data_IF_332829461819
#
_entry.id   IF_332829461819
#
_cell.length_a   1.000
_cell.length_b   1.000
_cell.length_c   1.000
_cell.angle_alpha   90.00
_cell.angle_beta   90.00
_cell.angle_gamma   90.00
#
_symmetry.space_group_name_H-M   'P 1'
#
loop_
_entity.id
_entity.type
_entity.pdbx_description
1 polymer ?
#
# COMPACT_ATOMS: atom_id res chain seq x y z
N UNK A 1 25.23 31.10 1.50
CA UNK A 1 25.06 30.31 0.85
C UNK A 1 23.58 29.66 1.66
N UNK A 2 22.29 29.14 1.41
CA UNK A 2 21.74 28.29 1.86
C UNK A 2 22.33 26.92 2.85
N UNK A 3 22.66 27.39 4.27
CA UNK A 3 23.60 25.95 4.94
C UNK A 3 22.38 24.72 4.79
N UNK A 4 22.80 23.30 4.37
CA UNK A 4 22.30 22.18 4.38
C UNK A 4 22.44 21.50 5.38
N UNK A 5 21.80 20.95 6.08
CA UNK A 5 21.87 19.90 7.20
C UNK A 5 21.97 18.56 6.88
N UNK A 6 22.71 17.74 6.86
CA UNK A 6 22.84 16.49 7.05
C UNK A 6 20.95 15.57 6.85
N UNK A 7 20.56 15.94 8.05
CA UNK A 7 19.24 15.45 7.97
C UNK A 7 18.55 15.75 6.98
N UNK A 8 18.68 17.31 6.52
CA UNK A 8 16.94 17.69 5.74
C UNK A 8 17.63 16.77 4.14
N UNK A 9 19.08 16.27 3.75
CA UNK A 9 19.42 16.22 2.68
C UNK A 9 18.71 14.42 2.83
N UNK A 10 18.96 13.46 3.91
CA UNK A 10 18.63 12.63 3.77
C UNK A 10 17.13 12.79 3.92
N UNK A 11 16.46 13.35 4.25
CA UNK A 11 14.67 13.74 4.39
C UNK A 11 14.39 13.93 3.12
N UNK A 12 14.99 14.55 2.14
CA UNK A 12 14.82 14.56 0.63
C UNK A 12 15.29 13.08 -0.29
N UNK A 13 15.95 12.30 0.52
CA UNK A 13 16.22 11.13 -0.42
C UNK A 13 15.45 10.08 0.26
N UNK A 14 15.16 9.82 1.26
CA UNK A 14 13.90 9.08 1.63
C UNK A 14 12.37 9.98 0.79
N UNK A 15 12.23 11.55 0.44
CA UNK A 15 10.88 11.73 -0.06
C UNK A 15 10.89 11.45 -1.70
N UNK A 16 12.54 11.61 -2.12
CA UNK A 16 12.23 11.49 -3.33
C UNK A 16 12.04 9.43 -3.50
N UNK A 17 12.77 8.69 -2.87
CA UNK A 17 12.50 7.37 -2.94
C UNK A 17 11.27 6.96 -2.80
N UNK A 18 10.18 7.71 -1.59
CA UNK A 18 8.85 7.44 -1.87
C UNK A 18 7.86 7.94 -2.99
N UNK A 19 8.46 9.16 -3.36
CA UNK A 19 7.82 10.17 -4.80
C UNK A 19 7.82 8.57 -5.81
N UNK A 20 9.04 8.04 -5.82
CA UNK A 20 9.27 6.97 -7.10
C UNK A 20 8.24 5.62 -7.01
N UNK A 21 8.63 5.18 -5.34
CA UNK A 21 7.24 4.18 -5.00
C UNK A 21 5.96 4.28 -5.23
N UNK A 22 5.38 5.63 -4.93
CA UNK A 22 4.39 6.20 -5.67
C UNK A 22 4.18 5.74 -6.73
N UNK A 23 5.09 6.57 -7.77
CA UNK A 23 5.02 6.52 -9.23
C UNK A 23 4.87 4.75 -9.52
N UNK A 24 5.54 3.75 -9.12
CA UNK A 24 5.28 2.55 -9.59
C UNK A 24 4.19 2.44 -9.31
N UNK A 25 3.26 2.45 -8.05
CA UNK A 25 2.39 1.71 -7.75
C UNK A 25 1.17 2.31 -8.74
N UNK A 26 0.97 3.95 -8.72
CA UNK A 26 0.09 4.70 -9.82
C UNK A 26 0.35 4.07 -11.14
N UNK A 27 1.27 3.79 -11.68
CA UNK A 27 1.52 3.44 -13.03
C UNK A 27 0.64 1.62 -13.06
N UNK A 28 1.25 0.79 -12.37
CA UNK A 28 0.37 -0.33 -12.03
C UNK A 28 -1.04 -0.66 -12.02
N UNK A 29 -1.39 0.70 -11.23
CA UNK A 29 -2.83 0.92 -11.34
C UNK A 29 -3.72 1.60 -12.54
N UNK A 30 -3.16 2.67 -12.78
CA UNK A 30 -3.55 3.29 -14.45
C UNK A 30 -3.29 1.70 -15.32
N UNK A 31 -2.38 0.80 -15.57
CA UNK A 31 -2.19 -0.21 -16.71
C UNK A 31 -3.64 -1.02 -15.99
N UNK A 32 -3.89 -1.19 -14.99
CA UNK A 32 -5.43 -2.27 -14.44
C UNK A 32 -6.59 -1.63 -14.94
N UNK A 33 -6.54 0.03 -15.07
CA UNK A 33 -7.87 0.85 -15.15
C UNK A 33 -7.71 0.76 -17.01
N UNK A 34 -6.96 0.93 -17.41
CA UNK A 34 -7.12 0.65 -19.11
C UNK A 34 -7.72 -0.47 -19.32
N UNK A 35 -6.74 -1.76 -18.87
CA UNK A 35 -6.91 -2.83 -19.34
C UNK A 35 -8.66 -3.27 -18.77
N UNK A 36 -9.04 -2.84 -17.88
CA UNK A 36 -10.80 -3.46 -17.76
C UNK A 36 -11.30 -2.32 -18.48
N UNK A 37 -11.04 -1.24 -18.97
CA UNK A 37 -11.68 -0.51 -19.75
C UNK A 37 -11.64 -0.67 -21.44
N UNK A 38 -10.40 -1.27 -21.83
CA UNK A 38 -10.16 -1.76 -23.00
C UNK A 38 -11.42 -3.67 -22.76
N UNK A 39 -11.12 -4.34 -21.51
CA UNK A 39 -12.19 -5.24 -21.91
C UNK A 39 -13.81 -5.34 -21.96
N UNK A 40 -13.89 -3.95 -21.51
CA UNK A 40 -15.46 -3.44 -21.63
C UNK A 40 -15.67 -3.03 -22.72
N UNK A 41 -14.80 -2.46 -23.69
CA UNK A 41 -14.89 -1.80 -24.77
C UNK A 41 -14.82 -2.86 -25.85
N UNK A 42 -14.33 -4.03 -25.61
CA UNK A 42 -14.26 -4.85 -26.49
C UNK A 42 -15.31 -5.96 -26.53
N UNK A 43 -15.60 -6.53 -25.15
CA UNK A 43 -17.03 -6.40 -24.85
C UNK A 43 -18.27 -6.08 -25.57
N UNK A 44 -18.54 -5.03 -25.13
CA UNK A 44 -19.59 -3.44 -25.85
C UNK A 44 -19.51 -4.15 -27.88
N UNK A 45 -18.80 -4.07 -28.73
CA UNK A 45 -18.19 -3.70 -29.57
C UNK A 45 -18.32 -5.43 -30.16
N UNK A 46 -18.18 -6.49 -29.23
CA UNK A 46 -18.21 -7.55 -30.22
C UNK A 46 -20.13 -8.06 -29.85
N UNK A 47 -20.49 -8.04 -28.78
CA UNK A 47 -22.02 -7.79 -28.82
C UNK A 47 -22.71 -7.01 -29.53
N UNK A 48 -22.38 -5.70 -30.19
CA UNK A 48 -22.89 -4.91 -30.46
C UNK A 48 -23.06 -5.41 -32.19
N UNK A 49 -21.56 -6.45 -32.54
CA UNK A 49 -21.49 -6.97 -33.72
C UNK A 49 -22.74 -8.09 -33.92
N UNK A 50 -22.78 -8.96 -32.77
CA UNK A 50 -23.52 -10.12 -32.53
C UNK A 50 -24.88 -9.59 -32.94
N UNK A 51 -25.57 -8.13 -32.32
CA UNK A 51 -26.57 -7.98 -32.33
C UNK A 51 -26.85 -7.75 -33.86
N UNK A 52 -26.15 -7.16 -34.78
CA UNK A 52 -26.14 -7.17 -36.49
C UNK A 52 -26.63 -7.95 -37.15
N UNK A 53 -25.64 -9.19 -36.54
CA UNK A 53 -25.75 -10.72 -37.08
C UNK A 53 -27.17 -11.08 -36.52
N UNK A 54 -27.94 -10.74 -35.43
CA UNK A 54 -28.97 -11.35 -35.06
C UNK A 54 -30.32 -10.57 -35.68
N UNK A 55 -30.27 -9.59 -36.37
CA UNK A 55 -31.10 -8.51 -36.60
C UNK A 55 -31.30 -9.02 -38.31
N UNK A 56 -30.23 -9.44 -38.64
CA UNK A 56 -29.85 -9.47 -40.34
C UNK A 56 -30.94 -11.01 -40.24
N UNK A 57 -30.61 -12.05 -39.63
CA UNK A 57 -31.30 -13.24 -39.04
C UNK A 57 -32.83 -13.02 -39.14
N UNK A 58 -33.25 -11.80 -38.09
CA UNK A 58 -34.51 -11.80 -37.60
C UNK A 58 -35.30 -11.07 -38.92
N UNK A 59 -34.51 -10.42 -40.18
CA UNK A 59 -35.10 -9.62 -41.09
C UNK A 59 -35.31 -10.80 -41.85
N UNK A 60 -34.64 -11.52 -42.20
CA UNK A 60 -34.43 -13.00 -43.38
C UNK A 60 -35.82 -13.71 -43.01
N UNK A 61 -35.65 -14.00 -41.61
CA UNK A 61 -36.57 -14.82 -41.31
C UNK A 61 -38.42 -13.98 -41.50
N UNK A 62 -38.66 -13.11 -41.09
CA UNK A 62 -39.59 -11.92 -41.31
C UNK A 62 -40.42 -11.87 -42.74
N UNK A 63 -39.09 -12.23 -43.76
CA UNK A 63 -39.18 -12.25 -45.18
C UNK A 63 -39.35 -13.65 -45.56
N UNK A 64 -38.88 -14.64 -44.95
CA UNK A 64 -39.15 -16.06 -45.19
C UNK A 64 -40.78 -16.46 -45.03
N UNK A 65 -41.38 -15.56 -43.59
CA UNK A 65 -43.01 -15.65 -42.95
C UNK A 65 -43.85 -14.81 -43.66
N UNK A 66 -42.99 -14.17 -44.47
CA UNK A 66 -44.21 -12.73 -45.14
C UNK A 66 -44.53 -13.80 -46.34
N UNK A 67 -43.65 -14.35 -46.99
CA UNK A 67 -43.98 -14.74 -48.29
C UNK A 67 -44.56 -16.06 -47.96
N UNK A 68 -44.48 -16.85 -46.92
CA UNK A 68 -45.35 -17.93 -46.31
C UNK A 68 -46.78 -17.69 -45.78
N UNK A 69 -47.20 -16.33 -45.70
CA UNK A 69 -48.35 -15.91 -45.18
C UNK A 69 -49.29 -15.83 -47.10
N UNK A 70 -48.52 -14.95 -47.72
CA UNK A 70 -48.76 -14.73 -49.57
C UNK A 70 -49.19 -16.12 -50.14
N UNK A 71 -48.40 -16.97 -49.94
CA UNK A 71 -48.67 -18.10 -50.61
C UNK A 71 -50.29 -18.99 -49.66
N UNK A 72 -49.98 -18.78 -48.36
CA UNK A 72 -51.18 -19.55 -48.08
C UNK A 72 -52.55 -18.46 -48.11
N UNK A 73 -51.93 -17.26 -48.25
CA UNK A 73 -53.26 -16.75 -48.99
C UNK A 73 -53.77 -17.09 -50.21
N UNK A 74 -52.92 -17.31 -51.32
CA UNK A 74 -53.06 -17.84 -52.98
C UNK A 74 -53.69 -19.09 -52.30
N UNK A 75 -53.20 -20.00 -51.67
CA UNK A 75 -54.25 -21.26 -51.39
C UNK A 75 -55.40 -21.39 -51.20
N UNK A 76 -55.61 -20.06 -49.91
CA UNK A 76 -56.96 -19.92 -49.85
C UNK A 76 -57.86 -19.38 -50.84
N UNK A 77 -57.42 -18.36 -52.14
CA UNK A 77 -58.69 -18.30 -53.18
C UNK A 77 -58.28 -19.17 -53.74
N UNK A 78 -57.65 -20.16 -53.86
CA UNK A 78 -57.66 -21.16 -54.69
C UNK A 78 -58.51 -22.07 -53.91
N UNK A 79 -58.61 -22.23 -53.31
CA UNK A 79 -59.64 -23.27 -52.08
C UNK A 79 -60.91 -22.64 -52.34
N UNK A 80 -61.48 -21.32 -52.47
CA UNK A 80 -62.65 -21.12 -52.61
C UNK A 80 -63.38 -21.06 -53.89
N UNK A 81 -62.24 -21.15 -54.75
CA UNK A 81 -62.59 -21.15 -56.28
C UNK A 81 -62.57 -22.36 -56.73
N UNK A 82 -61.95 -23.14 -55.97
CA UNK A 82 -62.43 -25.01 -56.38
C UNK A 82 -63.89 -25.11 -55.58
N UNK A 83 -64.61 -24.81 -54.44
CA UNK A 83 -65.61 -24.69 -53.47
C UNK A 83 -66.78 -24.14 -54.46
N UNK A 84 -66.67 -23.00 -55.07
CA UNK A 84 -67.58 -22.36 -55.92
C UNK A 84 -67.80 -23.10 -57.36
N UNK A 85 -66.93 -23.97 -58.05
CA UNK A 85 -67.02 -24.67 -59.20
C UNK A 85 -67.30 -26.14 -58.51
N UNK A 86 -67.14 -26.56 -57.49
CA UNK A 86 -67.60 -27.60 -56.91
C UNK A 86 -69.69 -27.64 -56.67
N UNK A 87 -69.40 -26.29 -55.61
CA UNK A 87 -70.96 -26.24 -55.32
C UNK A 87 -71.83 -25.56 -56.88
N UNK A 88 -71.21 -25.05 -57.89
CA UNK A 88 -71.83 -24.94 -59.77
C UNK A 88 -72.34 -26.86 -60.07
N UNK A 89 -70.98 -27.43 -60.16
CA UNK A 89 -71.35 -28.89 -60.08
C UNK A 89 -72.29 -29.69 -59.43
N UNK A 90 -72.31 -29.53 -58.32
CA UNK A 90 -73.18 -29.95 -57.43
C UNK A 90 -75.17 -29.57 -57.65
N UNK A 91 -74.80 -27.90 -58.32
CA UNK A 91 -76.26 -27.39 -58.87
C UNK A 91 -76.75 -27.70 -59.76
N UNK A 92 -75.74 -27.86 -60.61
CA UNK A 92 -76.44 -28.37 -61.74
C UNK A 92 -76.60 -29.44 -62.17
N UNK A 93 -76.31 -30.72 -61.48
CA UNK A 93 -76.50 -32.22 -61.10
C UNK A 93 -77.84 -32.03 -60.25
N UNK A 94 -78.19 -31.18 -59.00
CA UNK A 94 -79.88 -31.50 -58.97
C UNK A 94 -80.17 -30.75 -59.55
N UNK A 95 -79.97 -29.95 -60.42
CA UNK A 95 -80.78 -29.31 -61.90
C UNK A 95 -81.02 -29.94 -62.48
N UNK A 96 -80.89 -31.53 -62.46
CA UNK A 96 -81.19 -32.64 -63.86
C UNK A 96 -82.58 -32.79 -63.37
N UNK A 97 -83.04 -33.57 -64.90
CA UNK A 97 -84.67 -34.05 -64.52
C UNK A 97 -84.68 -35.49 -64.14
N UNK A 98 -85.81 -35.78 -63.33
CA UNK A 98 -86.17 -37.10 -62.62
C UNK A 98 -86.05 -37.49 -63.75
N UNK A 99 -85.00 -38.87 -63.91
CA UNK A 99 -85.77 -40.16 -64.67
C UNK A 99 -87.51 -41.03 -64.81
N UNK A 100 -86.91 -41.43 -66.07
CA UNK A 100 -88.59 -41.99 -66.39
C UNK A 100 -89.25 -42.96 -65.33
N UNK A 101 -88.53 -43.97 -64.56
CA UNK A 101 -88.82 -44.32 -63.40
C UNK A 101 -89.48 -43.51 -62.06
N UNK A 102 -89.22 -42.27 -62.21
CA UNK A 102 -89.50 -41.45 -60.81
C UNK A 102 -88.01 -41.19 -59.76
N UNK A 103 -87.14 -41.68 -60.10
CA UNK A 103 -85.90 -41.65 -59.55
C UNK A 103 -85.34 -39.99 -59.53
N UNK A 104 -84.86 -39.12 -58.73
CA UNK A 104 -84.30 -38.40 -59.04
C UNK A 104 -82.36 -38.49 -59.31
N UNK A 105 -81.57 -37.43 -59.79
CA UNK A 105 -80.22 -38.12 -60.26
C UNK A 105 -79.76 -38.18 -58.77
N UNK A 106 -78.83 -38.97 -59.14
CA UNK A 106 -78.10 -39.37 -57.74
C UNK A 106 -76.80 -38.18 -57.57
N UNK A 107 -76.49 -37.09 -57.47
CA UNK A 107 -75.66 -36.42 -57.61
C UNK A 107 -74.27 -36.34 -55.74
N UNK A 108 -74.83 -37.72 -55.69
CA UNK A 108 -73.86 -38.25 -53.91
C UNK A 108 -72.40 -38.12 -53.89
N UNK A 109 -71.59 -37.95 -55.30
CA UNK A 109 -70.56 -37.99 -55.87
C UNK A 109 -69.96 -36.35 -55.62
N UNK A 110 -71.31 -35.37 -56.27
CA UNK A 110 -70.93 -34.02 -56.29
C UNK A 110 -70.98 -33.44 -54.66
N UNK A 111 -71.94 -34.04 -54.38
CA UNK A 111 -71.88 -33.53 -52.61
C UNK A 111 -70.76 -33.82 -51.68
N UNK A 112 -70.21 -35.42 -52.09
CA UNK A 112 -68.95 -35.61 -51.38
C UNK A 112 -67.88 -34.25 -51.87
N UNK A 113 -67.78 -34.49 -53.38
CA UNK A 113 -66.84 -33.21 -53.69
C UNK A 113 -66.78 -31.78 -52.79
N UNK A 114 -68.04 -32.08 -52.35
CA UNK A 114 -68.25 -30.42 -52.02
C UNK A 114 -68.37 -30.16 -50.88
N UNK A 115 -68.16 -31.37 -50.34
CA UNK A 115 -68.01 -31.45 -48.24
C UNK A 115 -66.83 -31.62 -47.99
N UNK A 116 -65.59 -32.13 -49.66
CA UNK A 116 -64.49 -32.30 -49.42
C UNK A 116 -63.79 -30.33 -49.61
N UNK A 117 -64.08 -30.22 -50.65
CA UNK A 117 -63.43 -28.72 -51.25
C UNK A 117 -63.97 -27.59 -50.05
N UNK A 118 -65.14 -27.94 -49.14
CA UNK A 118 -65.17 -27.21 -48.00
C UNK A 118 -64.17 -27.77 -46.90
N UNK A 119 -63.80 -28.62 -46.36
CA UNK A 119 -62.76 -29.32 -45.55
C UNK A 119 -61.47 -28.70 -46.25
N UNK A 120 -61.37 -28.55 -47.23
CA UNK A 120 -59.73 -28.25 -47.56
C UNK A 120 -59.89 -26.56 -47.52
N UNK A 121 -61.09 -25.83 -47.83
CA UNK A 121 -61.29 -24.60 -47.18
C UNK A 121 -61.01 -24.20 -45.70
N UNK A 122 -61.32 -24.86 -45.16
CA UNK A 122 -61.22 -24.57 -43.99
C UNK A 122 -59.82 -24.91 -43.40
N UNK A 123 -59.16 -25.85 -44.08
CA UNK A 123 -58.20 -26.54 -43.64
C UNK A 123 -56.83 -25.49 -44.13
N UNK A 124 -57.59 -24.61 -45.11
CA UNK A 124 -56.59 -23.62 -46.15
C UNK A 124 -56.65 -22.10 -45.05
N UNK A 125 -57.58 -21.84 -44.31
CA UNK A 125 -58.09 -20.94 -43.68
C UNK A 125 -56.88 -20.68 -42.04
N UNK A 126 -57.31 -22.42 -41.86
CA UNK A 126 -56.82 -22.51 -40.52
C UNK A 126 -55.09 -22.16 -40.73
N UNK A 127 -54.19 -22.67 -42.06
CA UNK A 127 -53.04 -21.93 -42.29
C UNK A 127 -52.59 -21.35 -42.35
N UNK A 128 -53.61 -20.37 -43.35
CA UNK A 128 -53.32 -18.71 -43.08
C UNK A 128 -53.47 -18.12 -41.63
N UNK A 129 -54.47 -18.54 -40.99
CA UNK A 129 -54.25 -18.09 -39.94
C UNK A 129 -53.43 -18.09 -38.72
N UNK A 130 -52.53 -19.39 -38.96
CA UNK A 130 -51.27 -19.53 -38.25
C UNK A 130 -50.02 -19.08 -38.77
N UNK A 131 -50.08 -18.86 -39.70
CA UNK A 131 -48.63 -17.97 -40.75
C UNK A 131 -49.47 -16.90 -40.49
N UNK A 132 -49.85 -16.04 -39.88
CA UNK A 132 -50.45 -14.60 -40.03
C UNK A 132 -50.02 -14.84 -38.41
N UNK A 133 -50.27 -15.09 -37.79
CA UNK A 133 -49.42 -15.16 -36.46
C UNK A 133 -48.20 -15.60 -36.12
N UNK A 134 -47.76 -16.43 -37.34
CA UNK A 134 -45.61 -16.89 -37.00
C UNK A 134 -45.21 -15.18 -37.54
N UNK A 135 -45.84 -14.64 -38.64
CA UNK A 135 -45.41 -13.38 -39.18
C UNK A 135 -45.32 -12.08 -37.85
N UNK A 136 -46.28 -12.12 -37.63
CA UNK A 136 -46.67 -10.82 -36.15
C UNK A 136 -45.63 -11.09 -35.51
N UNK A 137 -45.02 -12.35 -34.46
CA UNK A 137 -44.62 -13.27 -33.93
C UNK A 137 -43.17 -12.74 -34.67
N UNK A 138 -42.79 -13.11 -35.98
CA UNK A 138 -41.43 -12.16 -36.65
C UNK A 138 -41.13 -11.12 -36.43
N UNK A 139 -42.16 -9.98 -36.95
CA UNK A 139 -41.80 -8.64 -36.88
C UNK A 139 -41.96 -8.27 -35.55
N UNK A 140 -42.48 -8.61 -34.54
CA UNK A 140 -42.25 -8.34 -33.09
C UNK A 140 -40.40 -8.93 -32.61
N UNK A 141 -40.27 -10.38 -33.10
CA UNK A 141 -38.98 -10.49 -33.46
C UNK A 141 -37.70 -9.33 -33.39
N UNK A 142 -38.36 -8.85 -34.68
CA UNK A 142 -37.34 -7.78 -35.47
C UNK A 142 -36.86 -6.92 -34.90
N UNK A 143 -38.10 -6.20 -34.67
CA UNK A 143 -38.22 -5.04 -33.41
C UNK A 143 -37.27 -4.76 -32.98
N UNK A 144 -37.75 -6.02 -31.71
CA UNK A 144 -36.79 -6.46 -30.31
C UNK A 144 -35.15 -6.25 -30.72
N UNK A 145 -34.69 -6.91 -32.03
CA UNK A 145 -33.37 -7.43 -32.38
C UNK A 145 -33.25 -5.84 -32.62
N UNK A 146 -33.91 -4.94 -33.40
CA UNK A 146 -33.77 -3.51 -33.93
C UNK A 146 -33.11 -2.41 -32.29
N UNK A 147 -34.23 -2.53 -31.53
CA UNK A 147 -34.37 -1.69 -30.37
C UNK A 147 -32.96 -2.84 -29.45
N UNK A 148 -31.96 -3.88 -29.69
CA UNK A 148 -31.27 -4.58 -29.02
C UNK A 148 -29.66 -4.08 -29.42
N UNK A 149 -29.82 -3.79 -30.60
CA UNK A 149 -29.22 -3.22 -31.37
C UNK A 149 -28.10 -1.88 -31.08
N UNK A 150 -29.21 -1.21 -30.95
CA UNK A 150 -29.30 0.48 -30.66
C UNK A 150 -28.44 0.52 -29.14
N UNK A 151 -29.17 -0.41 -28.40
CA UNK A 151 -28.91 -0.69 -26.85
C UNK A 151 -27.45 -1.00 -26.45
N UNK A 152 -26.93 -1.76 -27.73
CA UNK A 152 -25.30 -2.57 -27.87
C UNK A 152 -24.74 -1.07 -28.20
N UNK A 153 -25.25 -0.53 -29.67
CA UNK A 153 -24.12 1.07 -30.24
C UNK A 153 -24.24 1.89 -28.89
N UNK A 154 -25.21 2.20 -28.36
CA UNK A 154 -25.13 3.06 -27.06
C UNK A 154 -24.41 2.42 -25.83
N UNK A 155 -24.31 1.57 -25.53
CA UNK A 155 -23.07 0.74 -24.66
C UNK A 155 -21.33 0.98 -24.73
N UNK A 156 -21.53 0.63 -26.55
CA UNK A 156 -20.18 0.56 -27.36
C UNK A 156 -19.73 2.20 -27.07
N UNK A 157 -20.20 3.21 -27.53
CA UNK A 157 -20.25 4.65 -27.63
C UNK A 157 -19.81 4.90 -26.19
N UNK A 158 -20.67 4.71 -25.03
CA UNK A 158 -20.31 4.77 -23.69
C UNK A 158 -19.12 4.21 -23.09
N UNK A 159 -18.56 3.47 -23.33
CA UNK A 159 -17.37 2.01 -23.40
C UNK A 159 -16.11 2.61 -24.29
N UNK A 160 -16.27 3.11 -25.15
CA UNK A 160 -15.62 3.91 -25.68
C UNK A 160 -14.60 5.65 -25.35
N UNK A 161 -15.75 5.43 -25.00
CA UNK A 161 -15.61 7.15 -24.05
C UNK A 161 -15.14 7.17 -22.71
N UNK A 162 -15.17 5.91 -22.17
CA UNK A 162 -15.07 5.69 -20.59
C UNK A 162 -13.42 4.94 -20.80
N UNK A 163 -13.45 4.77 -21.87
CA UNK A 163 -11.51 4.06 -22.71
C UNK A 163 -10.92 5.44 -22.61
N UNK A 164 -11.63 6.11 -23.45
CA UNK A 164 -11.02 7.35 -23.71
C UNK A 164 -10.39 8.20 -22.46
N UNK A 165 -11.21 8.64 -21.74
CA UNK A 165 -11.15 9.27 -20.24
C UNK A 165 -10.38 8.75 -19.29
N UNK A 166 -9.71 7.16 -19.12
CA UNK A 166 -9.18 6.06 -18.38
C UNK A 166 -7.71 6.57 -19.00
N UNK A 167 -7.61 6.65 -19.95
CA UNK A 167 -6.23 6.81 -20.99
C UNK A 167 -5.77 8.06 -20.62
N UNK A 168 -6.77 9.12 -20.84
CA UNK A 168 -6.77 10.29 -20.79
C UNK A 168 -6.48 11.16 -18.90
N UNK A 169 -7.10 10.76 -17.86
CA UNK A 169 -6.48 10.63 -16.47
C UNK A 169 -5.54 10.37 -16.35
N UNK A 170 -5.16 9.02 -16.44
CA UNK A 170 -3.98 7.91 -16.21
C UNK A 170 -2.82 8.71 -16.98
N UNK A 171 -2.95 8.89 -18.04
CA UNK A 171 -1.63 9.86 -18.42
C UNK A 171 -1.35 11.13 -17.81
N UNK A 172 -2.55 11.99 -17.73
CA UNK A 172 -2.17 13.44 -16.81
C UNK A 172 -1.56 13.29 -15.53
N UNK A 173 -2.14 12.08 -14.38
CA UNK A 173 -1.67 11.95 -13.12
C UNK A 173 0.05 11.51 -13.18
N UNK A 174 -0.17 10.35 -14.24
CA UNK A 174 1.86 9.95 -14.26
C UNK A 174 3.01 10.84 -14.78
N UNK A 175 2.10 11.95 -15.69
CA UNK A 175 2.93 12.68 -16.18
C UNK A 175 3.52 14.01 -14.85
N UNK A 176 2.04 14.02 -13.73
CA UNK A 176 2.15 15.28 -12.62
C UNK A 176 3.48 14.44 -11.59
N UNK A 177 3.07 13.29 -11.75
CA UNK A 177 3.69 12.70 -10.62
C UNK A 177 5.30 12.85 -11.39
N UNK A 178 5.87 12.47 -12.53
CA UNK A 178 7.17 12.14 -12.87
C UNK A 178 7.35 13.87 -12.79
N UNK A 179 6.81 14.86 -13.13
CA UNK A 179 7.33 16.24 -12.34
C UNK A 179 7.48 16.50 -11.41
N UNK A 180 6.78 15.89 -10.44
CA UNK A 180 7.07 16.15 -9.25
C UNK A 180 8.23 15.21 -8.67
N UNK A 181 8.59 14.12 -8.83
CA UNK A 181 9.96 13.34 -9.20
C UNK A 181 10.66 14.24 -10.00
N UNK A 182 10.89 14.63 -11.17
CA UNK A 182 12.09 15.34 -11.55
C UNK A 182 12.41 16.77 -10.79
N UNK A 183 11.62 17.30 -10.37
CA UNK A 183 11.84 18.35 -9.30
C UNK A 183 12.56 17.98 -7.90
N UNK A 184 11.95 16.84 -7.43
CA UNK A 184 12.32 15.99 -6.26
C UNK A 184 14.04 15.73 -6.95
N UNK A 185 14.28 15.27 -7.81
CA UNK A 185 15.84 14.99 -8.32
C UNK A 185 16.78 15.76 -7.97
N UNK A 186 16.10 17.10 -8.57
CA UNK A 186 16.97 18.48 -8.68
C UNK A 186 17.40 18.90 -8.03
N UNK A 187 16.54 18.87 -6.85
CA UNK A 187 16.60 19.56 -5.36
C UNK A 187 17.45 18.69 -4.54
N UNK A 188 17.40 17.59 -4.99
CA UNK A 188 18.44 16.71 -3.98
C UNK A 188 19.56 16.55 -4.05
N UNK A 189 20.03 16.64 -5.78
CA UNK A 189 21.25 16.75 -6.90
C UNK A 189 22.18 18.22 -5.95
N UNK A 190 21.09 19.46 -5.90
CA UNK A 190 21.41 20.63 -5.58
C UNK A 190 21.83 20.38 -3.91
N UNK A 191 20.89 20.12 -3.08
CA UNK A 191 21.02 19.80 -1.76
C UNK A 191 22.02 18.73 -1.24
N UNK A 192 23.02 17.80 -2.42
CA UNK A 192 23.63 17.00 -1.98
C UNK A 192 25.20 17.70 -2.30
N UNK A 193 24.97 18.70 -3.61
CA UNK A 193 25.92 19.50 -3.60
C UNK A 193 26.53 20.00 -2.64
N UNK A 194 25.02 21.26 -2.10
CA UNK A 194 25.59 22.00 -0.76
C UNK A 194 26.40 21.51 0.47
N UNK A 195 25.66 20.41 0.53
CA UNK A 195 26.09 19.67 2.09
C UNK A 195 27.74 19.29 1.53
N UNK A 196 28.27 18.99 0.16
CA UNK A 196 29.32 18.72 0.20
C UNK A 196 30.18 19.62 0.15
N UNK A 197 30.05 20.72 -0.40
CA UNK A 197 30.72 21.92 -0.11
C UNK A 197 30.85 22.37 1.27
N UNK A 198 29.66 22.26 2.18
CA UNK A 198 29.70 22.83 3.60
C UNK A 198 30.61 21.90 4.27
N UNK A 199 30.77 20.53 3.93
CA UNK A 199 31.58 19.56 4.63
C UNK A 199 33.05 19.58 4.16
N UNK A 200 33.60 20.25 2.77
CA UNK A 200 34.60 20.40 2.26
C UNK A 200 35.31 21.49 3.18
N UNK A 201 34.25 22.41 3.72
CA UNK A 201 35.14 23.85 4.45
C UNK A 201 34.51 23.83 5.92
N UNK A 202 33.81 23.02 6.58
CA UNK A 202 33.59 22.24 8.01
C UNK A 202 34.06 20.88 9.05
N UNK A 203 35.36 21.00 8.79
CA UNK A 203 36.41 19.89 9.40
C UNK A 203 35.33 19.23 10.30
N UNK A 204 34.62 19.62 11.70
CA UNK A 204 33.94 19.32 12.44
C UNK A 204 32.47 18.35 12.14
N UNK A 205 32.18 19.23 11.05
CA UNK A 205 31.27 18.89 10.34
C UNK A 205 31.15 17.74 9.26
N UNK A 206 32.15 17.45 8.63
CA UNK A 206 32.84 15.93 8.28
C UNK A 206 32.82 15.12 9.32
N UNK A 207 33.79 15.21 10.14
CA UNK A 207 34.00 14.40 11.19
C UNK A 207 32.66 13.87 11.45
N UNK A 208 31.91 14.57 12.60
CA UNK A 208 30.60 14.58 12.07
C UNK A 208 29.61 13.32 11.50
N UNK A 209 29.84 13.88 10.02
CA UNK A 209 29.26 13.31 8.55
C UNK A 209 29.94 11.65 9.19
N UNK A 210 31.07 11.63 8.99
CA UNK A 210 32.15 10.62 9.20
C UNK A 210 31.71 9.56 9.91
N UNK A 211 31.28 9.67 11.43
CA UNK A 211 30.90 9.24 12.51
C UNK A 211 28.83 8.94 11.92
N UNK A 212 28.49 9.57 11.42
CA UNK A 212 27.31 9.23 11.12
C UNK A 212 27.35 8.04 9.91
N UNK A 213 27.57 8.31 9.10
CA UNK A 213 28.00 7.48 8.01
C UNK A 213 29.01 6.35 8.27
N UNK A 214 29.37 6.03 9.27
CA UNK A 214 30.19 4.93 9.62
C UNK A 214 30.05 3.66 9.38
N UNK A 215 30.47 2.98 8.54
CA UNK A 215 30.48 1.51 8.16
C UNK A 215 32.26 0.61 8.73
N UNK A 216 31.36 -0.53 9.59
CA UNK A 216 32.49 -0.66 10.05
C UNK A 216 32.90 -2.22 8.92
N UNK A 217 32.82 -2.29 8.07
CA UNK A 217 33.06 -3.58 7.19
C UNK A 217 33.98 -3.19 6.23
N UNK A 218 33.96 -1.75 6.26
CA UNK A 218 34.81 -0.74 5.18
C UNK A 218 36.80 -0.51 5.86
N UNK A 219 36.28 -0.39 7.45
CA UNK A 219 37.19 0.16 8.29
C UNK A 219 37.72 -0.75 9.14
N UNK A 220 38.17 -1.78 9.29
CA UNK A 220 38.56 -3.08 9.77
C UNK A 220 38.01 -4.41 10.16
N UNK A 221 36.93 -4.16 10.11
CA UNK A 221 36.11 -5.34 10.35
C UNK A 221 36.00 -5.87 11.48
N UNK A 222 35.97 -5.46 12.62
CA UNK A 222 36.10 -6.22 14.14
C UNK A 222 36.12 -4.71 14.87
N UNK A 223 34.94 -5.00 15.56
CA UNK A 223 34.79 -4.22 16.57
C UNK A 223 35.22 -4.44 17.79
N UNK A 224 36.51 -3.63 18.39
CA UNK A 224 36.97 -3.44 19.72
C UNK A 224 36.68 -2.42 20.70
N UNK A 225 37.23 -2.67 22.17
CA UNK A 225 36.49 -2.06 22.80
C UNK A 225 36.67 -0.26 22.53
N UNK A 226 37.71 -0.15 22.06
CA UNK A 226 38.19 0.80 21.92
C UNK A 226 37.73 1.79 20.92
N UNK A 227 37.26 0.65 19.67
CA UNK A 227 35.95 1.81 18.65
C UNK A 227 35.14 2.18 19.25
N UNK A 228 34.70 1.13 20.05
CA UNK A 228 33.02 1.38 21.34
C UNK A 228 33.09 2.64 21.81
N UNK A 229 34.65 3.00 22.69
CA UNK A 229 34.35 3.56 23.49
C UNK A 229 34.70 5.18 22.52
N UNK A 230 35.32 5.32 21.53
CA UNK A 230 35.74 6.42 20.21
C UNK A 230 34.04 6.75 19.48
N UNK A 231 33.48 6.02 19.48
CA UNK A 231 32.56 5.91 18.93
C UNK A 231 31.28 7.10 19.97
N UNK A 232 31.18 6.21 21.18
CA UNK A 232 30.56 6.52 22.28
C UNK A 232 31.49 8.30 22.91
N UNK A 233 32.20 8.85 22.52
CA UNK A 233 33.28 9.89 23.18
C UNK A 233 32.72 11.17 22.26
N UNK A 234 31.45 11.35 21.85
CA UNK A 234 31.21 12.69 21.08
C UNK A 234 31.95 13.89 21.76
N UNK A 235 32.10 15.09 20.84
CA UNK A 235 32.63 16.37 21.48
C UNK A 235 31.21 17.09 21.56
N UNK A 236 31.17 18.43 22.55
CA UNK A 236 30.53 18.88 22.64
C UNK A 236 29.73 19.49 21.30
N UNK A 237 30.22 19.73 20.00
CA UNK A 237 30.17 20.13 18.62
C UNK A 237 29.11 18.78 18.01
N UNK A 238 29.52 18.08 18.16
CA UNK A 238 29.19 16.52 18.24
C UNK A 238 27.60 16.38 18.39
N UNK A 239 27.83 16.54 19.70
CA UNK A 239 26.24 16.13 20.46
C UNK A 239 25.71 17.24 19.86
N UNK A 240 25.78 18.25 20.03
CA UNK A 240 24.61 19.24 19.15
C UNK A 240 24.62 18.90 17.80
N UNK A 241 25.70 18.41 16.67
CA UNK A 241 25.10 18.19 15.60
C UNK A 241 24.54 16.97 15.42
N UNK A 242 24.48 15.87 16.46
CA UNK A 242 23.24 14.78 16.83
C UNK A 242 22.19 15.38 17.40
N UNK A 243 21.74 16.59 18.32
CA UNK A 243 20.72 16.96 18.44
C UNK A 243 19.99 17.34 17.27
N UNK A 244 20.61 18.44 16.47
CA UNK A 244 19.67 18.82 15.20
C UNK A 244 19.49 17.91 14.32
N UNK A 245 20.50 16.78 13.78
CA UNK A 245 19.93 15.48 13.52
C UNK A 245 18.74 14.50 14.11
N UNK A 246 18.62 14.66 14.95
CA UNK A 246 17.70 13.93 15.37
C UNK A 246 16.10 14.68 15.58
N UNK A 247 16.39 15.99 15.69
CA UNK A 247 15.39 16.75 15.59
C UNK A 247 15.11 16.68 14.05
N UNK A 248 15.61 16.95 13.48
CA UNK A 248 14.91 16.61 11.86
C UNK A 248 14.49 15.16 11.39
N UNK A 249 15.16 14.11 11.96
CA UNK A 249 14.67 12.47 11.19
C UNK A 249 13.86 12.02 12.51
N UNK A 250 13.91 12.68 13.81
CA UNK A 250 13.10 11.98 14.32
C UNK A 250 11.82 12.73 14.77
N UNK A 251 10.57 12.26 14.60
CA UNK A 251 9.06 13.08 14.80
C UNK A 251 9.12 13.29 16.39
N UNK A 252 9.23 12.10 16.95
CA UNK A 252 8.79 11.98 18.62
C UNK A 252 9.66 13.03 19.10
N UNK A 253 11.02 12.76 19.03
CA UNK A 253 12.20 13.38 19.39
C UNK A 253 11.86 14.77 18.97
N UNK A 254 11.53 15.11 18.28
CA UNK A 254 11.34 16.84 17.79
C UNK A 254 10.20 17.23 18.66
N UNK A 255 8.78 16.40 18.68
CA UNK A 255 8.00 17.17 19.46
C UNK A 255 8.08 17.13 20.85
N UNK A 256 8.98 15.82 21.53
CA UNK A 256 9.28 15.86 22.74
C UNK A 256 9.90 17.54 23.07
N UNK A 257 10.96 17.59 22.18
CA UNK A 257 11.91 19.06 22.64
C UNK A 257 11.15 20.31 22.06
N UNK A 258 9.93 20.24 21.32
CA UNK A 258 9.28 21.37 20.80
C UNK A 258 8.64 21.51 22.49
N UNK A 259 7.97 20.55 22.56
CA UNK A 259 7.06 20.64 23.94
C UNK A 259 7.35 20.84 25.35
N UNK A 260 9.51 21.15 25.51
CA UNK A 260 9.94 21.23 26.24
C UNK A 260 10.25 22.81 26.38
N UNK A 261 10.40 23.30 25.07
CA UNK A 261 10.62 24.76 24.44
C UNK A 261 9.56 25.02 24.81
N UNK A 262 8.31 24.83 24.56
CA UNK A 262 6.72 25.52 24.69
C UNK A 262 7.06 25.92 26.56
N UNK A 263 7.12 24.58 27.19
CA UNK A 263 7.29 25.32 28.53
C UNK A 263 8.29 25.38 29.39
N UNK A 264 9.43 25.89 28.69
CA UNK A 264 10.32 27.01 29.17
C UNK A 264 9.61 28.00 28.81
N UNK A 265 8.82 28.69 28.01
CA UNK A 265 9.05 29.71 27.41
C UNK A 265 7.77 30.59 28.04
N UNK A 266 6.98 29.25 28.79
CA UNK A 266 6.03 29.87 29.52
C UNK A 266 6.01 29.36 31.16
N UNK A 267 7.42 29.05 31.19
CA UNK A 267 7.56 28.99 32.62
C UNK A 267 7.70 30.44 33.32
N UNK A 268 7.12 31.08 34.20
CA UNK A 268 6.90 32.26 34.99
C UNK A 268 7.76 31.76 36.16
N UNK A 269 9.10 32.46 35.89
CA UNK A 269 10.14 32.56 37.57
C UNK A 269 11.02 30.78 37.67
N UNK A 270 11.58 31.57 38.43
CA UNK A 270 12.86 30.11 38.52
C UNK A 270 12.66 28.99 39.34
N UNK A 271 11.44 28.77 39.83
CA UNK A 271 10.90 27.48 40.53
C UNK A 271 9.88 26.48 39.17
N UNK A 272 9.14 27.18 38.63
CA UNK A 272 8.57 26.86 36.95
C UNK A 272 10.25 26.59 36.05
N UNK A 273 10.45 27.07 36.21
CA UNK A 273 12.09 26.92 35.03
C UNK A 273 12.69 25.76 35.79
N UNK A 274 13.08 25.67 37.31
CA UNK A 274 13.48 24.34 37.71
C UNK A 274 12.75 22.70 37.36
N UNK A 275 11.15 22.77 37.45
CA UNK A 275 10.38 22.07 37.10
C UNK A 275 10.61 21.70 35.99
N UNK A 276 10.53 22.13 35.08
CA UNK A 276 10.85 22.26 33.40
C UNK A 276 12.27 21.45 33.27
N UNK A 277 13.50 22.14 34.01
CA UNK A 277 14.57 21.63 33.73
C UNK A 277 14.93 19.85 34.49
N UNK A 278 14.09 19.71 35.78
CA UNK A 278 14.34 18.43 35.86
C UNK A 278 13.44 17.54 35.27
N UNK A 279 12.31 17.57 34.09
CA UNK A 279 11.61 16.81 33.43
C UNK A 279 13.09 16.70 32.59
N UNK A 280 13.82 17.64 31.49
CA UNK A 280 14.23 17.41 30.89
C UNK A 280 15.36 16.54 30.80
N UNK A 281 15.71 16.55 32.27
CA UNK A 281 17.09 15.82 32.74
C UNK A 281 16.62 14.30 32.92
N UNK A 282 15.19 14.09 32.82
CA UNK A 282 14.70 12.73 33.30
C UNK A 282 14.77 12.01 32.21
N UNK A 283 13.58 12.86 31.11
CA UNK A 283 12.54 12.59 29.71
C UNK A 283 13.95 12.41 28.83
N UNK A 284 14.03 13.58 28.83
CA UNK A 284 15.11 13.77 26.99
C UNK A 284 16.24 13.70 27.00
N UNK A 285 17.56 13.71 28.27
CA UNK A 285 18.05 13.39 28.35
C UNK A 285 18.61 11.75 28.54
N UNK A 286 17.30 11.37 28.89
CA UNK A 286 17.77 9.67 28.97
C UNK A 286 17.68 9.31 27.88
N UNK A 287 16.73 9.67 26.83
CA UNK A 287 16.05 9.35 25.52
C UNK A 287 17.64 9.87 24.62
N UNK A 288 18.10 10.92 24.65
CA UNK A 288 19.38 11.40 24.05
C UNK A 288 20.64 10.78 24.10
N UNK A 289 20.81 10.43 25.45
CA UNK A 289 21.83 8.71 25.53
C UNK A 289 21.55 7.19 25.03
N UNK A 290 20.32 6.93 24.71
CA UNK A 290 19.66 5.89 24.18
C UNK A 290 20.08 5.95 22.21
N UNK A 291 19.93 7.12 22.02
CA UNK A 291 20.15 7.34 20.77
C UNK A 291 21.37 7.61 20.33
N UNK A 292 21.95 8.52 21.15
CA UNK A 292 23.56 8.30 21.01
C UNK A 292 24.14 6.93 20.52
N UNK A 293 23.85 6.25 21.83
CA UNK A 293 24.03 4.37 21.57
C UNK A 293 23.27 3.87 20.43
N UNK A 294 22.24 3.95 20.20
CA UNK A 294 21.90 3.35 19.24
C UNK A 294 22.83 4.36 17.89
N UNK A 295 22.73 4.93 17.57
CA UNK A 295 23.29 5.11 16.36
C UNK A 295 24.95 5.32 16.08
N UNK A 296 25.90 5.54 17.47
CA UNK A 296 26.77 4.57 17.37
C UNK A 296 26.84 3.34 17.22
N UNK A 297 26.34 2.13 17.51
CA UNK A 297 26.03 1.06 17.54
C UNK A 297 25.80 0.66 16.50
N UNK A 298 24.36 0.97 15.53
CA UNK A 298 23.01 0.76 14.45
C UNK A 298 24.12 -0.10 13.41
N UNK A 299 25.12 0.52 12.85
CA UNK A 299 25.98 0.08 12.01
C UNK A 299 26.49 -1.45 11.96
N UNK A 300 26.69 -1.63 12.98
CA UNK A 300 27.30 -3.33 13.36
C UNK A 300 26.19 -3.88 12.67
N UNK A 301 25.10 -4.26 12.63
CA UNK A 301 23.65 -5.03 12.31
C UNK A 301 23.39 -4.67 10.90
N UNK A 302 22.87 -5.82 10.57
CA UNK A 302 21.80 -5.79 9.13
C UNK A 302 19.75 -5.72 10.18
N UNK A 303 20.05 -5.69 11.27
CA UNK A 303 18.68 -5.53 11.72
C UNK A 303 18.70 -4.82 13.33
N UNK A 304 17.94 -4.14 13.47
CA UNK A 304 17.76 -3.23 14.94
C UNK A 304 16.48 -3.35 15.45
N UNK A 305 16.56 -3.66 16.72
CA UNK A 305 15.25 -3.80 17.40
C UNK A 305 15.28 -3.01 18.51
N UNK A 306 14.30 -2.03 19.08
CA UNK A 306 14.39 -1.22 20.28
C UNK A 306 13.21 -1.21 21.31
N UNK A 307 13.45 -1.78 22.37
CA UNK A 307 11.92 -1.64 23.72
C UNK A 307 11.39 -2.91 23.16
N UNK A 308 11.88 -4.13 23.03
CA UNK A 308 11.88 -5.63 22.80
C UNK A 308 11.54 -5.85 24.10
N UNK A 309 10.17 -6.10 24.09
CA UNK A 309 9.87 -7.25 25.32
C UNK A 309 10.71 -8.48 25.33
N UNK A 310 10.99 -9.04 26.75
CA UNK A 310 11.09 -10.13 27.24
C UNK A 310 10.76 -10.40 28.42
N UNK A 311 9.45 -11.44 28.90
CA UNK A 311 8.69 -12.28 29.79
C UNK A 311 9.82 -12.85 30.26
N UNK A 312 9.96 -12.62 31.88
CA UNK A 312 11.16 -13.28 33.15
C UNK A 312 10.24 -13.94 34.12
N UNK A 313 10.69 -15.01 34.07
CA UNK A 313 10.55 -15.97 34.78
C UNK A 313 8.33 -16.35 34.23
N UNK A 314 7.64 -17.36 35.25
CA UNK A 314 6.37 -17.45 35.14
C UNK A 314 5.35 -16.95 35.40
N UNK A 315 5.73 -15.43 36.11
CA UNK A 315 4.76 -14.72 36.95
C UNK A 315 4.53 -13.35 35.71
N UNK A 316 4.63 -13.27 34.60
CA UNK A 316 4.20 -12.26 33.76
C UNK A 316 4.91 -11.17 33.69
N UNK A 317 5.99 -10.85 34.57
CA UNK A 317 7.11 -9.90 34.43
C UNK A 317 7.51 -9.68 33.22
N UNK A 318 7.67 -8.83 32.64
CA UNK A 318 8.63 -8.67 31.37
C UNK A 318 9.78 -7.19 31.96
N UNK A 319 10.68 -7.11 31.32
CA UNK A 319 11.52 -6.55 30.88
C UNK A 319 11.62 -5.98 29.04
N UNK A 320 12.36 -4.51 28.96
CA UNK A 320 12.68 -3.92 27.31
C UNK A 320 13.91 -4.11 27.30
N UNK A 321 14.06 -4.69 26.27
CA UNK A 321 15.60 -4.30 25.94
C UNK A 321 15.88 -3.16 25.07
N UNK A 322 16.88 -2.36 25.55
CA UNK A 322 16.93 -1.06 24.97
C UNK A 322 17.22 -0.91 23.05
N UNK A 323 18.72 -1.72 23.30
CA UNK A 323 18.82 -2.01 21.98
C UNK A 323 19.25 -3.44 21.70
N UNK A 324 18.64 -3.92 20.54
CA UNK A 324 19.28 -5.39 19.99
C UNK A 324 19.29 -5.45 18.35
N UNK A 325 20.60 -5.59 18.22
CA UNK A 325 21.42 -5.93 17.20
C UNK A 325 21.35 -7.10 16.59
N UNK A 326 20.92 -7.84 15.61
CA UNK A 326 20.91 -8.47 15.03
C UNK A 326 22.08 -8.71 13.25
N UNK A 327 22.41 -9.62 12.78
CA UNK A 327 22.70 -10.24 12.22
C UNK A 327 23.64 -9.19 12.06
N UNK A 328 25.02 -8.76 12.74
CA UNK A 328 26.54 -8.45 12.98
C UNK A 328 26.90 -8.66 11.61
N UNK A 329 27.43 -7.45 11.38
CA UNK A 329 27.99 -7.57 9.83
C UNK A 329 29.20 -7.44 9.88
N UNK A 330 30.01 -7.88 11.23
CA UNK A 330 31.54 -7.08 11.96
C UNK A 330 31.65 -8.48 12.96
N UNK A 331 32.31 -8.98 13.39
CA UNK A 331 32.66 -9.39 14.75
C UNK A 331 32.59 -8.32 15.58
N UNK A 332 31.89 -8.07 16.73
CA UNK A 332 32.12 -7.41 18.00
C UNK A 332 32.93 -8.34 19.23
N UNK A 333 33.86 -7.60 19.84
CA UNK A 333 34.87 -8.24 20.84
C UNK A 333 34.15 -6.87 21.84
N UNK A 334 34.15 -7.20 23.38
CA UNK A 334 33.69 -6.54 24.11
C UNK A 334 34.48 -6.81 25.52
N UNK A 335 35.61 -7.33 25.32
CA UNK A 335 36.42 -8.25 26.56
C UNK A 335 36.78 -9.57 26.05
N UNK A 336 37.07 -9.97 27.36
CA UNK A 336 37.47 -11.80 27.95
C UNK A 336 36.11 -12.40 28.62
N UNK A 337 35.63 -13.38 27.82
CA UNK A 337 35.14 -13.91 28.50
C UNK A 337 33.28 -14.71 27.81
N UNK A 338 32.69 -15.67 28.21
CA UNK A 338 31.30 -15.80 27.69
C UNK A 338 30.40 -14.77 27.75
N UNK A 339 30.03 -14.61 26.38
CA UNK A 339 28.87 -13.27 26.27
C UNK A 339 29.49 -11.72 26.20
N UNK A 340 30.97 -11.71 25.76
CA UNK A 340 31.97 -10.87 25.53
C UNK A 340 32.13 -10.80 24.43
N UNK A 341 31.28 -10.98 23.39
CA UNK A 341 31.71 -11.39 21.87
C UNK A 341 31.00 -12.11 21.68
N UNK A 342 31.06 -11.32 20.04
CA UNK A 342 29.61 -11.98 18.59
C UNK A 342 30.24 -11.96 17.45
N UNK A 343 30.06 -12.75 16.79
CA UNK A 343 30.40 -13.07 15.12
C UNK A 343 29.96 -12.80 14.12
N UNK A 344 30.40 -12.33 13.13
CA UNK A 344 29.09 -12.34 12.00
C UNK A 344 27.99 -12.94 11.99
N UNK A 345 26.49 -12.38 11.71
CA UNK A 345 25.45 -13.44 11.92
C UNK A 345 25.01 -13.27 12.66
N UNK A 346 26.12 -13.05 14.04
CA UNK A 346 25.47 -13.08 15.56
C UNK A 346 24.55 -11.99 16.19
N UNK A 347 24.57 -11.87 17.31
CA UNK A 347 23.43 -10.89 17.79
C UNK A 347 24.18 -10.04 19.00
N UNK A 348 23.96 -8.80 19.57
CA UNK A 348 24.35 -7.67 20.38
C UNK A 348 23.18 -7.45 20.68
N UNK A 349 22.86 -7.37 22.55
CA UNK A 349 22.01 -7.03 23.11
C UNK A 349 22.17 -6.09 23.99
N UNK A 350 21.81 -4.62 24.46
CA UNK A 350 22.20 -3.60 25.66
C UNK A 350 21.20 -2.87 26.04
N UNK A 351 21.55 -2.43 27.35
CA UNK A 351 20.63 -1.43 28.04
C UNK A 351 21.51 -0.46 28.23
N UNK A 352 20.88 0.87 28.18
CA UNK A 352 21.36 2.22 28.24
C UNK A 352 20.98 2.73 29.85
N UNK A 353 21.96 3.57 30.72
CA UNK A 353 21.76 4.29 31.78
C UNK A 353 22.78 5.38 31.59
N UNK A 354 22.01 6.62 31.68
CA UNK A 354 22.56 7.78 31.90
C UNK A 354 22.01 8.31 33.01
N UNK A 355 23.13 8.27 34.27
CA UNK A 355 22.64 9.13 35.36
C UNK A 355 24.08 9.50 35.99
N UNK A 356 23.95 10.39 37.00
CA UNK A 356 25.44 10.04 38.19
C UNK A 356 25.85 9.07 38.86
N UNK A 357 26.93 8.59 39.65
CA UNK A 357 27.67 7.60 39.84
C UNK A 357 26.42 7.52 41.24
N UNK A 358 26.03 7.98 42.00
CA UNK A 358 24.87 7.23 43.07
C UNK A 358 23.76 6.84 42.68
N UNK A 359 23.19 7.34 41.25
CA UNK A 359 22.14 7.39 40.83
C UNK A 359 22.45 5.60 40.01
N UNK A 360 23.14 5.58 39.58
CA UNK A 360 23.50 4.19 38.79
C UNK A 360 24.09 3.22 39.65
N UNK A 361 24.31 3.43 41.15
CA UNK A 361 24.48 2.68 41.75
C UNK A 361 23.34 2.25 42.68
N UNK A 362 22.17 3.37 43.06
CA UNK A 362 21.06 2.56 43.23
C UNK A 362 20.42 2.07 42.19
N UNK A 363 20.41 2.42 40.73
CA UNK A 363 19.87 1.40 39.64
C UNK A 363 20.60 -0.21 39.68
N UNK A 364 21.19 -0.68 40.53
CA UNK A 364 21.85 -2.08 40.49
C UNK A 364 20.73 -3.29 40.40
N UNK A 365 20.26 -3.52 41.39
CA UNK A 365 19.05 -4.49 41.26
C UNK A 365 18.23 -4.36 39.68
N UNK A 366 17.98 -3.03 39.72
CA UNK A 366 17.05 -2.74 38.43
C UNK A 366 17.72 -3.26 36.83
N UNK A 367 19.21 -2.84 37.12
CA UNK A 367 19.67 -2.96 36.01
C UNK A 367 19.90 -4.88 35.88
N UNK A 368 20.32 -5.30 36.89
CA UNK A 368 20.44 -6.90 37.05
C UNK A 368 19.37 -7.17 36.62
N UNK A 369 17.75 -7.07 36.96
CA UNK A 369 16.80 -7.70 36.75
C UNK A 369 16.63 -7.19 34.92
N UNK A 370 16.99 -6.03 34.45
CA UNK A 370 17.14 -5.49 32.88
C UNK A 370 18.18 -6.81 32.31
N UNK A 371 19.07 -7.30 32.58
CA UNK A 371 19.99 -8.39 31.75
C UNK A 371 19.47 -9.40 31.62
N UNK A 372 18.70 -10.01 32.37
CA UNK A 372 17.87 -11.09 32.32
C UNK A 372 16.88 -11.45 30.51
N UNK A 373 16.59 -9.67 29.95
CA UNK A 373 16.15 -9.55 28.88
C UNK A 373 17.41 -10.13 27.48
N UNK A 374 18.20 -9.76 28.19
CA UNK A 374 19.54 -10.08 26.92
C UNK A 374 20.26 -11.12 26.54
N UNK A 375 19.43 -12.06 27.09
CA UNK A 375 20.52 -13.26 27.40
C UNK A 375 20.85 -14.33 26.31
N UNK A 376 19.73 -14.15 25.50
CA UNK A 376 19.71 -14.98 23.94
C UNK A 376 20.61 -14.70 22.57
N UNK A 377 20.82 -13.40 23.38
CA UNK A 377 22.44 -12.72 22.33
C UNK A 377 23.65 -12.96 22.48
N UNK A 378 24.20 -13.31 21.42
CA UNK A 378 25.37 -14.02 21.49
C UNK A 378 26.61 -13.07 22.71
N UNK A 379 26.16 -11.68 22.26
CA UNK A 379 27.22 -10.67 23.43
C UNK A 379 26.15 -9.52 23.93
N UNK A 380 26.68 -9.52 25.19
CA UNK A 380 25.67 -8.52 25.70
C UNK A 380 26.32 -7.74 26.72
N UNK A 381 25.91 -6.47 27.21
CA UNK A 381 26.14 -5.48 28.03
C UNK A 381 25.36 -4.22 28.12
N UNK A 382 25.70 -3.60 29.65
CA UNK A 382 25.06 -2.44 30.16
C UNK A 382 25.99 -1.36 29.59
N UNK A 383 25.09 -0.31 29.15
CA UNK A 383 26.42 0.71 28.88
C UNK A 383 25.76 1.71 29.43
N UNK A 384 27.04 2.86 30.43
CA UNK A 384 26.63 3.60 31.11
C UNK A 384 27.33 4.97 31.07
N UNK A 385 26.96 6.00 31.40
CA UNK A 385 27.73 7.42 31.42
C UNK A 385 28.84 6.66 32.90
N UNK A 386 29.65 7.45 31.81
CA UNK A 386 31.18 7.23 32.75
C UNK A 386 31.35 8.11 34.25
N UNK A 387 30.62 8.41 34.29
CA UNK A 387 30.38 8.96 36.32
C UNK A 387 30.47 7.46 37.27
N UNK A 388 30.35 6.61 36.32
CA UNK A 388 30.91 5.55 37.32
C UNK A 388 31.69 5.40 37.67
N UNK A 389 32.96 6.17 37.17
CA UNK A 389 34.40 6.24 37.55
C UNK A 389 34.29 6.99 38.51
N UNK A 390 32.93 7.81 39.17
CA UNK A 390 33.01 8.85 40.52
C UNK A 390 32.50 7.88 41.51
N UNK A 391 32.03 6.58 41.55
CA UNK A 391 32.04 5.77 42.82
C UNK A 391 33.35 5.70 43.17
N UNK A 392 33.32 5.34 44.80
CA UNK A 392 34.21 4.32 45.48
C UNK A 392 34.61 3.28 44.68
N UNK A 393 35.37 2.80 45.06
CA UNK A 393 36.67 1.86 44.33
C UNK A 393 35.49 0.12 44.64
N UNK A 394 35.04 0.40 46.01
CA UNK A 394 34.24 -0.71 46.46
C UNK A 394 32.78 -1.36 45.38
N UNK A 395 31.88 0.44 45.61
CA UNK A 395 30.82 0.27 45.23
C UNK A 395 30.89 0.13 43.70
N UNK A 396 32.16 0.53 42.85
CA UNK A 396 32.33 0.52 41.50
C UNK A 396 32.36 -0.95 40.96
N UNK A 397 33.45 -1.90 41.75
CA UNK A 397 33.35 -3.24 42.13
C UNK A 397 32.44 -3.45 42.33
N UNK A 398 31.44 -3.58 43.06
CA UNK A 398 30.20 -4.49 43.82
C UNK A 398 28.87 -4.27 42.42
N UNK A 399 28.98 -3.56 41.66
CA UNK A 399 28.01 -2.95 40.74
C UNK A 399 28.85 -3.97 39.35
N UNK A 400 29.90 -4.03 39.04
CA UNK A 400 30.46 -4.55 38.11
C UNK A 400 30.32 -6.11 38.39
N UNK A 401 30.64 -6.20 38.65
CA UNK A 401 30.80 -8.01 39.31
C UNK A 401 29.31 -8.16 39.65
N UNK A 402 28.29 -7.33 40.46
CA UNK A 402 27.04 -7.81 39.92
C UNK A 402 26.67 -8.19 38.46
N UNK A 403 26.59 -7.01 37.92
CA UNK A 403 26.35 -7.48 36.18
C UNK A 403 27.05 -8.43 35.78
N UNK A 404 27.69 -8.58 35.85
CA UNK A 404 29.00 -9.72 35.10
C UNK A 404 28.62 -10.75 35.70
N UNK A 405 27.59 -11.10 36.80
CA UNK A 405 27.37 -12.35 37.20
C UNK A 405 26.14 -12.69 36.55
N UNK A 406 24.92 -11.51 36.56
CA UNK A 406 23.59 -11.19 35.35
C UNK A 406 24.04 -11.77 34.17
N UNK A 407 24.85 -11.30 33.91
CA UNK A 407 26.20 -11.92 31.92
C UNK A 407 25.77 -10.77 31.28
N UNK A 408 25.71 -9.41 31.93
CA UNK A 408 25.61 -8.05 31.43
C UNK A 408 26.15 -7.22 31.78
N UNK A 409 28.22 -7.39 31.54
CA UNK A 409 29.05 -6.75 32.29
C UNK A 409 29.01 -5.15 31.67
N UNK A 410 29.25 -4.00 32.66
CA UNK A 410 28.93 -2.92 32.40
C UNK A 410 29.92 -2.05 31.93
N UNK A 411 29.66 -1.00 30.97
CA UNK A 411 30.42 -0.51 30.27
C UNK A 411 30.33 1.16 30.41
N UNK A 412 31.15 2.31 30.73
CA UNK A 412 31.02 3.30 31.22
C UNK A 412 31.44 4.17 30.09
N UNK A 413 31.32 4.47 28.94
CA UNK A 413 31.64 4.99 27.85
C UNK A 413 30.94 6.07 27.58
N UNK A 414 29.44 6.26 27.52
CA UNK A 414 28.95 7.25 27.32
C UNK A 414 29.19 8.26 27.68
N UNK A 415 29.22 10.04 27.36
CA UNK A 415 29.29 11.22 27.89
C UNK A 415 28.92 11.47 29.07
N UNK A 416 29.73 12.19 29.94
CA UNK A 416 29.21 12.48 31.48
C UNK A 416 27.73 13.18 31.37
N UNK A 417 26.88 12.51 32.61
CA UNK A 417 25.64 13.07 32.92
C UNK A 417 25.34 14.25 33.08
N UNK A 418 26.43 15.08 33.31
CA UNK A 418 26.81 16.59 33.19
C UNK A 418 26.61 17.32 31.75
N UNK A 419 27.33 16.22 30.84
CA UNK A 419 27.92 16.76 29.16
C UNK A 419 26.23 16.69 28.82
N UNK A 420 25.38 15.09 28.75
CA UNK A 420 24.00 15.23 28.38
C UNK A 420 23.20 16.07 28.66
N UNK A 421 23.26 16.66 30.19
CA UNK A 421 22.48 17.09 30.31
C UNK A 421 22.12 18.82 30.08
N UNK A 422 23.53 19.54 29.89
CA UNK A 422 24.62 20.59 29.32
C UNK A 422 23.53 20.71 27.77
N UNK A 423 24.22 19.78 27.02
CA UNK A 423 23.75 19.90 25.91
C UNK A 423 21.93 19.69 25.44
N UNK A 424 21.19 18.88 26.36
CA UNK A 424 20.10 18.72 26.43
C UNK A 424 19.18 20.58 26.45
N UNK A 425 19.75 20.57 27.71
CA UNK A 425 18.92 22.25 28.38
C UNK A 425 19.73 22.90 26.61
N UNK A 426 21.06 23.35 26.78
CA UNK A 426 20.96 24.68 25.94
C UNK A 426 20.83 24.56 24.34
N UNK A 427 20.31 23.00 24.00
CA UNK A 427 19.71 23.03 22.72
C UNK A 427 18.06 23.31 23.05
N UNK A 428 17.50 23.00 23.98
CA UNK A 428 15.77 23.77 24.14
C UNK A 428 15.98 25.23 24.33
N UNK A 429 17.15 25.69 25.16
CA UNK A 429 17.13 26.89 24.96
C UNK A 429 17.62 27.72 24.02
N UNK A 430 17.70 27.20 22.67
CA UNK A 430 18.54 28.34 21.79
C UNK A 430 16.92 28.74 21.71
N UNK A 431 16.33 28.30 21.28
CA UNK A 431 14.70 29.43 20.94
C UNK A 431 14.65 30.27 21.09
N UNK A 432 15.40 31.03 22.58
CA UNK A 432 15.53 32.64 22.69
C UNK A 432 16.22 33.66 22.48
N UNK A 433 17.98 32.46 21.20
CA UNK A 433 18.19 33.68 20.67
C UNK A 433 18.04 33.99 19.41
N UNK A 434 17.25 33.50 18.57
CA UNK A 434 16.69 32.92 16.91
C UNK A 434 15.18 34.32 16.99
N UNK A 435 15.09 34.87 17.88
CA UNK A 435 13.63 36.13 17.99
C UNK A 435 14.52 37.75 17.66
N UNK A 436 14.14 37.85 16.45
CA UNK A 436 14.96 39.47 16.07
C UNK A 436 13.54 40.13 16.74
#
# INVERSE_FOLDING_TARGET
>A
MALVSIGQVENLEDLVRDLQAVHEALESSCRAQIALAERTYEGAENASQLSEDLLDDAIQQELSTSQASEDAQRAVDTAYASLDAAEASLSSCAAQPVFEDGASPDCSWEHDRTVEARAEVDQACNALEQTRADLETAMENRMAMERRLEMTRQATTMAAQALAQAMQECNTRLLSVRQAIDRGIARLSAAQQALEAYLATNPVAADFYAWLKWDPVKQGGVVTPEVLRDRMNLSSEHRQMLQEYLYERNPDYRAKVDRFREQWVAANGDVERNGVVRKIRIELCGEFGEQLARHALAPMGGRIETQGRTFVGENGRYTKTDLLITDLRVPVVLGRGQGMGAQVGGSLALEVKCGKAQYLYAQKDHMVFQAEGHKHADAQFTLCSRDIQDLSPEKQKELRDALREAGSPLIGMLPSKNEIDLSCLDFVRQSEEVQP
#
